data_IF_946854571468
#
_entry.id   IF_946854571468
#
_cell.length_a   1.000
_cell.length_b   1.000
_cell.length_c   1.000
_cell.angle_alpha   90.00
_cell.angle_beta   90.00
_cell.angle_gamma   90.00
#
_symmetry.space_group_name_H-M   'P 1'
#
loop_
_entity.id
_entity.type
_entity.pdbx_description
1 polymer ?
#
# COMPACT_ATOMS: atom_id res chain seq x y z
N UNK A 1 -4.91 18.96 9.44
CA UNK A 1 -5.42 18.18 8.23
C UNK A 1 -4.67 17.76 7.11
N UNK A 2 -3.90 17.38 6.91
CA UNK A 2 -2.54 17.27 5.48
C UNK A 2 -3.02 15.43 5.36
N UNK A 3 -2.23 15.22 6.55
CA UNK A 3 -2.41 13.44 6.23
C UNK A 3 -2.97 12.80 5.80
N UNK A 4 -4.74 12.90 5.99
CA UNK A 4 -5.69 12.47 4.81
C UNK A 4 -5.51 12.76 3.43
N UNK A 5 -5.41 13.78 3.30
CA UNK A 5 -4.80 13.91 1.34
C UNK A 5 -4.10 13.09 0.96
N UNK A 6 -2.82 12.97 1.54
CA UNK A 6 -1.81 12.19 0.63
C UNK A 6 -1.93 10.76 1.06
N UNK A 7 -3.07 10.25 1.72
CA UNK A 7 -2.90 8.76 1.89
C UNK A 7 -3.78 8.85 0.47
N UNK A 8 -5.28 9.40 0.39
CA UNK A 8 -5.77 8.69 -0.44
C UNK A 8 -4.85 8.67 -1.94
N UNK A 9 -3.90 9.71 -2.12
CA UNK A 9 -3.46 10.09 -3.30
C UNK A 9 -2.38 8.72 -3.33
N UNK A 10 -1.77 8.31 -2.24
CA UNK A 10 -0.71 7.52 -2.44
C UNK A 10 -2.08 6.20 -2.75
N UNK A 11 -3.33 5.61 -2.15
CA UNK A 11 -4.00 4.74 -2.70
C UNK A 11 -3.79 4.82 -3.94
N UNK A 12 -4.68 5.98 -4.24
CA UNK A 12 -5.04 6.04 -6.02
C UNK A 12 -3.29 5.35 -6.97
N UNK A 13 -2.34 5.50 -6.90
CA UNK A 13 -1.20 5.30 -6.94
C UNK A 13 -0.49 4.15 -7.06
N UNK A 14 -1.05 3.55 -6.02
CA UNK A 14 -0.80 2.04 -5.67
C UNK A 14 -1.69 0.81 -6.45
N UNK A 15 -3.07 1.55 -6.35
CA UNK A 15 -4.05 0.67 -7.44
C UNK A 15 -3.80 1.27 -8.69
N UNK A 16 -2.83 1.98 -9.20
CA UNK A 16 -2.46 2.36 -10.70
C UNK A 16 -1.31 1.83 -11.20
N UNK A 17 -0.30 1.16 -10.11
CA UNK A 17 0.41 0.74 -10.11
C UNK A 17 0.80 -0.94 -10.62
N UNK A 18 -0.30 -1.50 -9.58
CA UNK A 18 -0.31 -3.06 -9.15
C UNK A 18 -2.01 -3.76 -9.38
N UNK A 19 -2.42 -2.61 -10.23
CA UNK A 19 -3.97 -3.19 -10.69
C UNK A 19 -4.97 -4.07 -10.00
N UNK A 20 -4.33 -4.61 -8.98
CA UNK A 20 -5.60 -5.84 -8.49
C UNK A 20 -5.93 -5.19 -7.02
N UNK A 21 -4.73 -3.98 -6.54
CA UNK A 21 -5.63 -3.51 -5.16
C UNK A 21 -6.73 -3.19 -4.90
N UNK A 22 -7.32 -3.26 -3.93
CA UNK A 22 -8.32 -2.06 -3.71
C UNK A 22 -8.53 -1.13 -2.51
N UNK A 23 -9.76 -0.41 -2.39
CA UNK A 23 -9.31 0.94 -1.10
C UNK A 23 -9.27 0.06 0.49
N UNK A 24 -9.85 -1.06 0.04
CA UNK A 24 -9.60 -2.16 1.04
C UNK A 24 -8.33 -2.75 1.75
N UNK A 25 -7.66 -2.97 0.67
CA UNK A 25 -6.56 -3.71 0.43
C UNK A 25 -5.28 -2.72 1.04
N UNK A 26 -5.57 -1.46 0.86
CA UNK A 26 -4.59 -0.49 0.84
C UNK A 26 -5.52 0.35 2.02
N UNK A 27 -5.94 -0.12 3.07
CA UNK A 27 -6.43 0.40 4.60
C UNK A 27 -5.23 -0.02 5.27
N UNK A 28 -4.83 0.44 6.43
CA UNK A 28 -3.83 0.54 7.20
C UNK A 28 -4.32 0.88 8.34
N UNK A 29 -4.15 -0.17 9.06
CA UNK A 29 -4.08 -0.36 10.45
C UNK A 29 -3.02 -0.17 11.39
N UNK A 30 -2.77 0.47 12.34
CA UNK A 30 -1.87 0.95 13.21
C UNK A 30 -1.44 -0.22 13.87
N UNK A 31 -0.18 -0.62 13.98
CA UNK A 31 0.31 -2.07 14.80
C UNK A 31 -0.09 -3.25 13.58
N UNK A 32 -0.45 -3.64 12.37
CA UNK A 32 -0.49 -4.48 11.48
C UNK A 32 -0.08 -4.46 10.66
N UNK A 33 1.48 -3.50 10.26
CA UNK A 33 2.43 -3.37 9.09
C UNK A 33 2.59 -4.77 8.28
N UNK A 34 3.14 -5.66 9.19
CA UNK A 34 4.03 -6.42 8.62
C UNK A 34 2.89 -7.74 8.09
N UNK A 35 1.36 -8.24 8.59
CA UNK A 35 0.09 -8.36 8.35
C UNK A 35 0.10 -7.67 6.69
N UNK A 36 -0.38 -6.19 6.75
CA UNK A 36 -0.66 -5.88 5.56
C UNK A 36 0.37 -5.89 4.34
N UNK A 37 1.43 -5.47 4.69
CA UNK A 37 2.73 -5.85 3.53
C UNK A 37 2.37 -7.56 2.93
N UNK A 38 1.98 -8.62 3.99
CA UNK A 38 1.83 -9.70 3.58
C UNK A 38 0.74 -9.81 2.73
N UNK A 39 -0.28 -9.24 3.07
CA UNK A 39 -1.38 -9.33 2.10
C UNK A 39 -1.37 -8.10 0.55
N UNK A 40 -0.74 -7.53 1.05
CA UNK A 40 -0.12 -6.63 -0.20
C UNK A 40 0.46 -7.57 -1.07
N UNK A 41 1.66 -8.26 -0.69
CA UNK A 41 2.21 -9.45 -1.50
C UNK A 41 1.42 -10.64 -1.85
N UNK A 42 0.67 -11.18 -1.33
CA UNK A 42 -0.16 -12.25 -2.04
C UNK A 42 -1.35 -11.34 -2.97
N UNK A 43 -1.93 -10.66 -3.06
CA UNK A 43 -2.77 -9.80 -3.60
C UNK A 43 -1.89 -9.81 -5.12
N UNK A 44 -0.35 -8.82 -4.81
CA UNK A 44 0.11 -8.13 -6.24
C UNK A 44 1.08 -9.12 -6.95
N UNK A 45 1.50 -10.11 -6.09
CA UNK A 45 2.31 -11.49 -6.48
C UNK A 45 4.01 -10.63 -6.19
N UNK A 46 3.75 -9.63 -6.02
CA UNK A 46 5.19 -9.06 -5.73
C UNK A 46 5.89 -9.54 -4.81
N UNK A 47 7.42 -9.16 -4.61
CA UNK A 47 8.14 -8.99 -3.46
C UNK A 47 8.00 -7.90 -2.27
N UNK A 48 7.88 -8.57 -1.04
CA UNK A 48 7.48 -7.39 -0.07
C UNK A 48 8.48 -6.65 0.29
N UNK A 49 9.82 -6.66 -0.19
CA UNK A 49 10.86 -5.60 -0.56
C UNK A 49 10.44 -4.37 -1.11
N UNK A 50 10.15 -4.71 -2.33
CA UNK A 50 9.68 -3.66 -3.90
C UNK A 50 8.41 -2.92 -3.62
N UNK A 51 7.09 -3.60 -2.42
CA UNK A 51 6.19 -3.26 -1.76
C UNK A 51 6.84 -2.22 -1.14
N UNK A 52 7.76 -2.94 -0.04
CA UNK A 52 7.89 -1.45 1.09
C UNK A 52 8.70 -0.31 0.53
N UNK A 53 9.99 -1.02 -0.58
CA UNK A 53 10.45 0.83 -1.17
C UNK A 53 10.04 0.93 -1.91
N UNK A 54 8.64 0.57 -2.33
CA UNK A 54 7.73 1.62 -3.22
C UNK A 54 7.40 2.44 -2.49
N UNK A 55 6.68 2.23 -1.28
CA UNK A 55 5.95 3.13 -0.19
C UNK A 55 7.35 4.11 0.37
N UNK A 56 8.64 3.30 0.90
CA UNK A 56 9.35 4.56 1.32
C UNK A 56 9.62 5.15 0.60
N UNK A 57 9.81 5.35 -1.06
CA UNK A 57 9.79 6.26 -1.45
C UNK A 57 9.03 7.39 -2.28
N UNK A 58 7.84 7.04 -1.81
CA UNK A 58 6.28 7.61 -2.32
C UNK A 58 6.61 8.43 -0.90
N UNK A 59 6.99 7.79 0.37
CA UNK A 59 6.26 8.55 1.51
C UNK A 59 7.57 8.61 2.20
#
# INVERSE_FOLDING_TARGET
>A
MKARGDWNQIKGQAKQKWGNLTDDDLDYEDGKQDEWYGRLQEKTGHAIDDIKGWFQRTF
#
